data_IF_977282545402
#
_entry.id   IF_977282545402
#
_cell.length_a   1.000
_cell.length_b   1.000
_cell.length_c   1.000
_cell.angle_alpha   90.00
_cell.angle_beta   90.00
_cell.angle_gamma   90.00
#
_symmetry.space_group_name_H-M   'P 1'
#
loop_
_entity.id
_entity.type
_entity.pdbx_description
1 polymer ?
#
# COMPACT_ATOMS: atom_id res chain seq x y z
N UNK A 1 25.17 79.96 7.98
CA UNK A 1 25.52 78.75 8.37
C UNK A 1 24.25 77.50 8.11
N UNK A 2 24.41 76.97 7.27
CA UNK A 2 23.25 75.90 7.22
C UNK A 2 23.62 74.15 8.26
N UNK A 3 22.73 73.86 9.48
CA UNK A 3 23.41 72.61 9.88
C UNK A 3 22.94 71.53 9.08
N UNK A 4 23.73 70.79 9.42
CA UNK A 4 24.24 69.38 8.21
C UNK A 4 23.53 68.46 9.22
N UNK A 5 22.05 68.33 8.93
CA UNK A 5 21.46 67.24 9.93
C UNK A 5 20.86 65.67 8.94
N UNK A 6 21.86 65.22 8.18
CA UNK A 6 21.39 64.23 7.86
C UNK A 6 22.27 62.53 7.92
N UNK A 7 22.90 62.22 9.35
CA UNK A 7 23.13 61.01 9.19
C UNK A 7 21.75 60.35 10.25
N UNK A 8 20.86 60.51 10.70
CA UNK A 8 19.71 59.76 11.32
C UNK A 8 18.71 59.07 10.50
N UNK A 9 18.86 59.94 9.20
CA UNK A 9 17.84 58.72 8.76
C UNK A 9 18.19 57.85 8.14
N UNK A 10 19.62 57.98 7.40
CA UNK A 10 20.22 56.71 7.14
C UNK A 10 20.43 55.34 7.39
N UNK A 11 20.84 55.31 9.03
CA UNK A 11 20.45 54.52 10.82
C UNK A 11 19.16 54.26 10.54
N UNK A 12 18.06 54.69 10.44
CA UNK A 12 16.39 54.48 10.57
C UNK A 12 16.52 53.61 9.37
N UNK A 13 16.49 54.29 8.03
CA UNK A 13 16.06 53.20 7.25
C UNK A 13 16.90 51.99 7.03
N UNK A 14 18.21 51.98 7.19
CA UNK A 14 18.95 50.68 7.57
C UNK A 14 18.61 49.76 8.26
N UNK A 15 18.13 49.73 9.92
CA UNK A 15 17.19 49.55 10.64
C UNK A 15 16.23 48.64 10.60
N UNK A 16 14.88 49.62 9.76
CA UNK A 16 13.95 49.24 8.90
C UNK A 16 14.35 48.13 8.09
N UNK A 17 15.15 48.27 7.12
CA UNK A 17 15.89 46.98 6.03
C UNK A 17 15.93 45.87 6.53
N UNK A 18 16.60 46.11 7.74
CA UNK A 18 17.15 44.79 8.51
C UNK A 18 16.17 44.16 9.53
N UNK A 19 15.36 44.71 9.82
CA UNK A 19 14.32 44.16 10.71
C UNK A 19 13.22 43.37 9.71
N UNK A 20 13.39 43.61 8.32
CA UNK A 20 12.51 43.10 7.05
C UNK A 20 13.30 42.17 6.82
N UNK A 21 14.12 41.85 6.48
CA UNK A 21 15.24 41.16 6.05
C UNK A 21 14.97 39.62 6.99
N UNK A 22 15.48 40.54 8.28
CA UNK A 22 14.86 38.96 9.63
C UNK A 22 13.89 38.27 9.92
N UNK A 23 12.58 39.40 9.83
CA UNK A 23 11.41 38.95 9.99
C UNK A 23 11.49 37.66 8.08
N UNK A 24 11.60 38.09 7.06
CA UNK A 24 11.52 37.67 6.09
C UNK A 24 12.22 35.76 6.09
N UNK A 25 13.71 35.64 6.67
CA UNK A 25 14.26 34.72 7.34
C UNK A 25 13.58 34.01 7.69
N UNK A 26 12.99 34.65 9.08
CA UNK A 26 12.14 33.86 9.84
C UNK A 26 11.03 33.39 9.17
N UNK A 27 10.13 34.24 8.72
CA UNK A 27 9.14 33.37 8.00
C UNK A 27 9.45 32.12 7.09
N UNK A 28 10.46 32.51 6.39
CA UNK A 28 11.06 31.18 5.39
C UNK A 28 11.51 30.17 5.50
N UNK A 29 11.91 30.23 7.15
CA UNK A 29 12.49 29.19 8.13
C UNK A 29 11.08 28.73 8.85
N UNK A 30 10.25 29.33 8.72
CA UNK A 30 9.02 28.90 9.44
C UNK A 30 8.25 27.98 8.47
N UNK A 31 8.04 28.43 7.46
CA UNK A 31 7.94 27.78 6.07
C UNK A 31 8.47 26.50 5.88
N UNK A 32 9.63 26.19 5.57
CA UNK A 32 10.95 25.14 5.56
C UNK A 32 10.13 24.30 6.60
N UNK A 33 10.66 24.72 8.26
CA UNK A 33 10.39 23.86 8.98
C UNK A 33 8.87 23.01 8.68
N UNK A 34 7.77 23.92 8.52
CA UNK A 34 6.49 23.39 8.64
C UNK A 34 6.56 22.42 7.18
N UNK A 35 7.04 22.88 6.58
CA UNK A 35 7.02 21.68 5.20
C UNK A 35 7.73 20.37 5.39
N UNK A 36 9.52 20.46 5.90
CA UNK A 36 9.84 19.24 6.26
C UNK A 36 9.21 18.48 7.55
N UNK A 37 8.39 19.25 8.37
CA UNK A 37 7.50 18.39 9.39
C UNK A 37 6.63 17.48 8.38
N UNK A 38 5.91 18.53 7.96
CA UNK A 38 4.68 17.47 7.26
C UNK A 38 4.87 16.57 6.17
N UNK A 39 6.33 16.68 5.28
CA UNK A 39 6.83 15.52 4.66
C UNK A 39 7.38 14.44 5.62
N UNK A 40 7.80 14.77 7.18
CA UNK A 40 7.73 13.03 7.62
C UNK A 40 7.23 12.89 8.60
N UNK A 41 5.79 13.35 8.60
CA UNK A 41 4.60 12.96 9.24
C UNK A 41 3.65 12.15 8.00
N UNK A 42 4.23 12.62 6.71
CA UNK A 42 3.63 11.74 5.69
C UNK A 42 4.24 10.30 5.07
N UNK A 43 5.49 10.39 5.65
CA UNK A 43 6.11 8.80 5.77
C UNK A 43 4.94 7.55 5.81
N UNK A 44 5.12 7.09 4.65
CA UNK A 44 4.94 5.63 4.55
C UNK A 44 5.02 4.68 5.24
N UNK A 45 4.26 3.83 5.81
CA UNK A 45 4.95 2.77 6.79
C UNK A 45 6.35 2.20 6.13
N UNK A 46 7.39 1.56 6.90
CA UNK A 46 8.35 0.73 6.42
C UNK A 46 8.01 -0.59 6.62
N UNK A 47 6.89 -0.68 6.45
CA UNK A 47 6.57 -2.67 6.46
C UNK A 47 5.39 -2.60 6.38
N UNK A 48 4.37 -4.00 5.97
CA UNK A 48 3.08 -3.93 5.94
C UNK A 48 2.46 -3.23 7.41
N UNK A 49 0.82 -3.14 7.50
CA UNK A 49 0.24 -2.38 8.56
C UNK A 49 -0.90 -3.38 8.80
N UNK A 50 -1.16 -3.24 10.58
CA UNK A 50 -1.81 -4.30 10.72
C UNK A 50 -3.27 -4.29 10.20
N UNK A 51 -4.26 -5.37 10.17
CA UNK A 51 -5.33 -4.97 9.73
C UNK A 51 -6.41 -5.54 10.62
N UNK A 52 -7.15 -4.72 10.35
CA UNK A 52 -8.46 -4.57 11.37
C UNK A 52 -9.49 -5.96 10.94
N UNK A 53 -8.84 -7.26 11.49
CA UNK A 53 -9.53 -8.43 11.53
C UNK A 53 -11.27 -8.62 11.67
N UNK A 54 -12.32 -9.56 10.96
CA UNK A 54 -13.33 -9.14 10.74
C UNK A 54 -14.09 -8.12 10.71
N UNK A 55 -13.55 -7.08 10.67
CA UNK A 55 -13.96 -5.80 10.33
C UNK A 55 -13.63 -4.93 9.16
N UNK A 56 -12.49 -4.68 8.33
CA UNK A 56 -12.01 -4.43 7.42
C UNK A 56 -11.72 -5.23 6.55
N UNK A 57 -12.94 -4.21 5.31
CA UNK A 57 -13.84 -4.76 3.71
C UNK A 57 -12.39 -5.12 2.74
N UNK A 58 -11.78 -6.38 2.34
CA UNK A 58 -11.25 -6.19 1.30
C UNK A 58 -12.07 -5.11 0.41
N UNK A 59 -10.28 -4.64 -0.34
CA UNK A 59 -10.50 -3.58 -1.51
C UNK A 59 -11.33 -4.07 -2.75
N UNK A 60 -10.93 -5.44 -2.87
CA UNK A 60 -11.05 -5.92 -3.99
C UNK A 60 -13.25 -6.91 -3.94
N UNK A 61 -13.11 -7.83 -3.05
CA UNK A 61 -14.66 -8.29 -3.29
C UNK A 61 -15.69 -7.82 -1.84
N UNK A 62 -14.86 -6.57 -1.41
CA UNK A 62 -15.76 -6.65 -0.15
C UNK A 62 -16.17 -7.14 0.86
N UNK A 63 -15.67 -8.53 1.15
CA UNK A 63 -15.84 -9.04 2.38
C UNK A 63 -14.88 -8.87 2.82
N UNK A 64 -15.46 -9.59 4.40
CA UNK A 64 -14.41 -8.91 5.62
C UNK A 64 -13.28 -9.87 5.45
N UNK A 65 -12.04 -9.07 5.85
CA UNK A 65 -10.99 -10.09 5.59
C UNK A 65 -11.04 -10.87 7.32
N UNK A 66 -10.96 -12.42 7.35
CA UNK A 66 -11.13 -13.24 8.31
C UNK A 66 -10.25 -14.04 8.67
N UNK A 67 -9.02 -14.41 7.44
CA UNK A 67 -8.30 -15.55 7.45
C UNK A 67 -7.00 -14.86 7.54
N UNK A 68 -5.93 -14.76 8.78
CA UNK A 68 -4.59 -13.86 8.41
C UNK A 68 -3.80 -14.69 7.48
N UNK A 69 -3.93 -15.66 7.36
CA UNK A 69 -3.40 -16.74 6.83
C UNK A 69 -3.09 -16.01 4.61
N UNK A 70 -4.28 -15.98 4.48
CA UNK A 70 -4.53 -15.52 3.25
C UNK A 70 -4.12 -13.85 2.97
N UNK A 71 -4.30 -13.34 4.07
CA UNK A 71 -4.40 -11.66 3.79
C UNK A 71 -2.97 -11.08 2.77
N UNK A 72 -3.49 -10.47 2.23
CA UNK A 72 -2.41 -9.54 1.39
C UNK A 72 -2.55 -7.58 1.62
N UNK A 73 -1.64 -7.27 1.27
CA UNK A 73 -1.83 -5.56 1.15
C UNK A 73 -1.29 -5.17 -0.01
N UNK A 74 -1.58 -3.90 -0.32
CA UNK A 74 -0.89 -2.99 -1.27
C UNK A 74 -1.05 -1.42 -0.27
N UNK A 75 0.50 -1.34 -0.45
CA UNK A 75 0.65 0.11 -0.21
C UNK A 75 0.62 0.90 -1.65
N UNK A 76 0.24 1.84 -1.86
CA UNK A 76 0.16 3.15 -3.06
C UNK A 76 1.10 3.85 -2.92
N UNK A 77 1.31 4.54 -3.51
CA UNK A 77 2.52 5.61 -3.78
C UNK A 77 1.97 7.15 -3.34
N UNK A 78 0.86 6.89 -3.31
CA UNK A 78 -0.25 8.36 -2.32
C UNK A 78 -0.16 8.15 -1.32
N UNK A 79 0.26 7.45 -0.57
CA UNK A 79 -0.12 6.83 1.01
C UNK A 79 -1.24 6.03 1.51
N UNK A 80 -1.94 5.58 0.71
CA UNK A 80 -3.33 4.57 0.87
C UNK A 80 -2.76 3.30 0.99
N UNK A 81 -3.17 2.67 1.88
CA UNK A 81 -3.16 0.78 2.50
C UNK A 81 -4.87 0.30 1.73
N UNK A 82 -4.50 -0.47 1.14
CA UNK A 82 -5.52 -1.37 0.56
C UNK A 82 -5.33 -2.86 0.97
N UNK A 83 -6.32 -3.57 1.66
CA UNK A 83 -6.21 -4.78 2.31
C UNK A 83 -7.32 -5.45 1.53
N UNK A 84 -6.57 -6.94 1.45
CA UNK A 84 -7.19 -7.85 0.78
C UNK A 84 -7.62 -9.74 1.57
N UNK A 85 -8.37 -10.11 1.33
CA UNK A 85 -8.92 -11.23 1.79
C UNK A 85 -7.53 -12.30 1.63
N UNK A 86 -7.67 -12.41 0.26
CA UNK A 86 -6.74 -13.29 -0.18
C UNK A 86 -6.06 -12.74 -1.50
N UNK A 87 -4.96 -13.61 -1.60
CA UNK A 87 -3.44 -13.42 -2.88
C UNK A 87 -4.27 -12.68 -3.79
N UNK A 88 -5.21 -13.47 -4.42
CA UNK A 88 -5.78 -13.35 -6.14
C UNK A 88 -6.91 -12.68 -5.79
N UNK A 89 -7.13 -11.37 -5.03
CA UNK A 89 -7.97 -10.70 -5.13
C UNK A 89 -6.91 -9.50 -5.18
N UNK A 90 -5.79 -9.72 -4.58
CA UNK A 90 -4.90 -8.33 -4.59
C UNK A 90 -4.74 -8.61 -6.35
N UNK A 91 -3.99 -9.70 -7.00
CA UNK A 91 -3.36 -9.85 -7.97
C UNK A 91 -4.33 -9.46 -8.91
N UNK A 92 -5.95 -9.91 -8.89
CA UNK A 92 -6.95 -9.63 -9.84
C UNK A 92 -7.27 -7.79 -9.83
N UNK A 93 -7.06 -7.01 -7.95
CA UNK A 93 -7.09 -5.71 -7.93
C UNK A 93 -6.36 -5.14 -8.88
N UNK A 94 -4.81 -5.65 -8.78
CA UNK A 94 -3.34 -4.52 -9.32
C UNK A 94 -4.03 -4.82 -10.99
N UNK A 95 -4.55 -5.92 -11.61
CA UNK A 95 -4.67 -5.62 -13.14
C UNK A 95 -5.55 -4.68 -13.66
N UNK A 96 -6.68 -4.92 -13.22
CA UNK A 96 -8.41 -4.25 -12.84
C UNK A 96 -7.98 -2.40 -12.85
N UNK A 97 -7.42 -2.21 -11.96
CA UNK A 97 -7.12 -1.00 -11.47
C UNK A 97 -5.80 -0.21 -11.32
N UNK A 98 -4.93 -0.95 -11.51
CA UNK A 98 -4.01 -0.55 -11.76
C UNK A 98 -2.95 0.62 -11.02
N UNK A 99 -3.43 0.27 -9.42
CA UNK A 99 -3.04 1.68 -8.94
C UNK A 99 -1.57 1.70 -8.85
N UNK A 100 -1.20 2.85 -8.71
CA UNK A 100 0.37 3.23 -8.04
C UNK A 100 0.81 2.73 -7.15
N UNK A 101 1.31 1.37 -7.46
CA UNK A 101 1.80 0.36 -5.97
C UNK A 101 3.46 1.17 -5.94
N UNK A 102 3.62 0.85 -4.50
CA UNK A 102 4.91 1.28 -3.75
C UNK A 102 5.16 -0.05 -3.20
N UNK A 103 4.18 -0.56 -2.66
CA UNK A 103 4.94 -1.72 -1.93
C UNK A 103 3.85 -2.47 -1.73
N UNK A 104 4.13 -4.22 -2.12
CA UNK A 104 2.91 -5.33 -2.04
C UNK A 104 3.22 -5.91 -0.84
N UNK A 105 2.52 -6.92 -0.18
CA UNK A 105 2.59 -7.54 1.39
C UNK A 105 1.62 -8.87 1.28
N UNK A 106 2.38 -10.00 1.39
CA UNK A 106 1.31 -11.20 1.19
C UNK A 106 1.55 -12.16 2.76
N UNK A 107 0.53 -12.33 3.64
CA UNK A 107 0.58 -12.91 4.65
C UNK A 107 0.90 -14.59 4.25
N UNK A 108 2.11 -14.91 4.92
CA UNK A 108 2.80 -17.12 4.91
C UNK A 108 1.17 -17.21 5.13
N UNK A 109 1.19 -18.80 4.72
CA UNK A 109 -0.10 -19.57 4.68
C UNK A 109 0.33 -20.33 5.61
N UNK A 110 2.23 -20.80 5.65
CA UNK A 110 2.88 -21.53 6.53
C UNK A 110 3.14 -21.52 8.00
N UNK A 111 3.32 -19.85 7.77
CA UNK A 111 4.35 -19.70 8.97
C UNK A 111 3.29 -17.84 9.41
N UNK A 112 3.80 -17.36 10.65
CA UNK A 112 3.29 -16.23 10.64
C UNK A 112 4.29 -15.21 10.06
N UNK A 113 4.07 -13.97 9.71
CA UNK A 113 4.42 -12.65 9.22
C UNK A 113 4.20 -12.74 7.99
N UNK A 114 4.59 -11.54 7.33
CA UNK A 114 4.63 -10.35 5.86
C UNK A 114 5.52 -11.27 5.19
N UNK A 115 5.39 -11.63 3.78
CA UNK A 115 6.41 -11.52 2.65
C UNK A 115 6.27 -10.20 1.70
N UNK A 116 7.53 -9.41 1.57
CA UNK A 116 7.25 -8.88 0.34
C UNK A 116 6.90 -8.98 -0.92
N UNK A 117 6.44 -8.32 -2.01
CA UNK A 117 5.92 -9.13 -3.23
C UNK A 117 7.43 -9.43 -4.32
N UNK A 118 8.31 -8.78 -4.22
CA UNK A 118 9.33 -9.11 -4.25
C UNK A 118 9.75 -10.27 -4.10
N UNK A 119 9.66 -11.00 -2.97
CA UNK A 119 10.27 -12.09 -2.01
C UNK A 119 9.02 -13.74 -2.00
N UNK A 120 8.09 -13.11 -2.90
CA UNK A 120 6.76 -14.11 -2.58
C UNK A 120 6.89 -14.98 -3.63
N UNK A 121 6.52 -16.32 -3.41
CA UNK A 121 5.96 -17.24 -4.67
C UNK A 121 4.46 -17.98 -4.09
N UNK A 122 3.69 -18.59 -4.65
CA UNK A 122 2.56 -19.20 -4.53
C UNK A 122 2.55 -20.33 -3.92
N UNK A 123 1.91 -21.58 -2.82
CA UNK A 123 1.78 -23.10 -3.17
C UNK A 123 0.23 -22.79 -3.66
N UNK A 124 -0.07 -24.14 -4.82
CA UNK A 124 -1.35 -24.35 -4.56
C UNK A 124 -2.25 -25.37 -2.76
N UNK A 125 -3.30 -24.39 -2.55
CA UNK A 125 -3.87 -24.67 -1.63
C UNK A 125 -5.13 -25.96 -1.47
N UNK A 126 -5.79 -26.36 -1.10
CA UNK A 126 -6.67 -26.94 -1.25
C UNK A 126 -8.33 -26.17 -0.81
N UNK A 127 -8.23 -24.90 -0.21
CA UNK A 127 -9.22 -24.06 0.17
C UNK A 127 -8.58 -22.74 0.66
N UNK A 128 -9.13 -21.30 -0.13
CA UNK A 128 -8.63 -19.81 0.25
C UNK A 128 -10.08 -19.06 0.19
N UNK A 129 -10.05 -18.28 0.69
CA UNK A 129 -11.56 -17.41 1.37
C UNK A 129 -12.20 -17.01 0.13
N UNK A 130 -11.51 -16.92 -1.26
CA UNK A 130 -12.10 -16.43 -2.32
C UNK A 130 -12.03 -17.61 -3.76
N UNK A 131 -11.58 -18.86 -3.08
CA UNK A 131 -11.37 -20.08 -4.42
C UNK A 131 -10.56 -19.52 -5.28
N UNK A 132 -8.86 -18.86 -5.05
CA UNK A 132 -8.11 -18.56 -5.87
C UNK A 132 -7.31 -19.85 -5.22
N UNK A 133 -7.31 -20.37 -4.55
CA UNK A 133 -6.42 -21.45 -3.79
C UNK A 133 -4.89 -21.44 -3.80
N UNK A 134 -4.59 -20.17 -3.80
CA UNK A 134 -3.03 -19.57 -3.64
C UNK A 134 -2.82 -19.68 -2.40
N UNK A 135 -1.52 -20.10 -1.48
CA UNK A 135 -1.17 -19.72 -0.10
C UNK A 135 0.26 -19.14 -0.50
N UNK A 136 0.98 -18.35 -0.24
CA UNK A 136 2.00 -17.31 -0.18
C UNK A 136 3.03 -17.95 0.76
N UNK A 137 4.23 -18.16 0.13
CA UNK A 137 5.23 -18.85 0.81
C UNK A 137 6.24 -18.02 0.25
N UNK A 138 7.76 -18.17 0.96
CA UNK A 138 9.36 -17.34 0.24
C UNK A 138 9.27 -18.13 -0.73
N UNK A 139 9.78 -17.21 -1.75
CA UNK A 139 10.23 -17.34 -3.08
C UNK A 139 11.88 -18.42 -2.57
N UNK A 140 11.31 -19.66 -3.70
CA UNK A 140 12.46 -20.32 -3.71
C UNK A 140 11.93 -22.03 -3.01
N UNK A 141 10.77 -21.48 -2.83
CA UNK A 141 9.88 -22.99 -2.04
C UNK A 141 9.75 -24.28 -2.93
N UNK A 142 9.52 -25.34 -2.84
CA UNK A 142 9.70 -26.43 -3.91
C UNK A 142 8.21 -26.42 -3.95
N UNK A 143 7.93 -26.36 -4.92
CA UNK A 143 6.83 -26.35 -5.96
C UNK A 143 5.40 -25.15 -5.81
N UNK A 144 5.94 -24.05 -5.52
CA UNK A 144 5.74 -23.06 -5.56
C UNK A 144 6.05 -22.38 -7.16
N UNK A 145 4.39 -21.72 -7.46
CA UNK A 145 4.94 -21.09 -8.66
C UNK A 145 4.90 -19.41 -8.34
N UNK A 146 5.63 -18.67 -9.59
CA UNK A 146 5.97 -17.42 -9.24
C UNK A 146 4.51 -16.74 -9.13
N UNK A 147 4.71 -15.43 -8.79
CA UNK A 147 3.24 -14.21 -8.91
C UNK A 147 2.86 -13.65 -10.01
N UNK A 148 3.78 -14.33 -11.27
CA UNK A 148 3.50 -13.98 -12.86
C UNK A 148 2.65 -15.39 -13.11
N UNK A 149 2.92 -16.30 -12.71
CA UNK A 149 2.12 -17.42 -12.82
C UNK A 149 0.57 -17.44 -11.99
N UNK A 150 0.97 -17.10 -11.11
CA UNK A 150 -0.41 -16.88 -10.02
C UNK A 150 -1.44 -15.82 -10.77
N UNK A 151 -1.24 -14.58 -11.19
CA UNK A 151 -1.30 -13.61 -11.92
C UNK A 151 -2.38 -14.37 -13.15
N UNK A 152 -1.49 -14.83 -13.60
CA UNK A 152 -2.05 -15.81 -14.94
C UNK A 152 -2.99 -16.42 -14.90
N UNK A 153 -3.06 -17.34 -13.81
CA UNK A 153 -3.98 -18.39 -12.84
C UNK A 153 -5.16 -17.30 -12.69
N UNK A 154 -5.13 -16.24 -12.08
CA UNK A 154 -6.51 -15.60 -11.66
C UNK A 154 -7.21 -14.93 -12.58
N UNK A 155 -6.28 -14.63 -13.68
CA UNK A 155 -7.10 -13.80 -14.84
C UNK A 155 -7.16 -14.32 -15.83
N UNK A 156 -6.56 -15.83 -15.88
CA UNK A 156 -7.26 -17.04 -16.78
C UNK A 156 -8.77 -17.05 -16.34
N UNK A 157 -9.19 -17.89 -18.02
CA UNK A 157 -10.55 -18.70 -17.35
C UNK A 157 -10.39 -19.82 -16.62
N UNK A 158 -11.58 -19.27 -15.44
CA UNK A 158 -11.59 -20.10 -14.97
C UNK A 158 -11.95 -21.67 -15.22
N UNK A 159 -10.87 -22.41 -14.78
CA UNK A 159 -10.66 -23.79 -14.84
C UNK A 159 -12.05 -24.35 -15.21
N UNK A 160 -12.77 -25.12 -15.54
CA UNK A 160 -14.17 -25.68 -16.19
C UNK A 160 -13.87 -26.97 -14.56
N UNK A 161 -14.82 -26.15 -13.92
CA UNK A 161 -15.04 -27.10 -12.88
C UNK A 161 -15.49 -28.56 -13.89
N UNK A 162 -14.74 -29.57 -14.06
CA UNK A 162 -15.59 -30.80 -14.64
C UNK A 162 -16.92 -31.04 -13.26
N UNK A 163 -17.56 -30.66 -14.44
CA UNK A 163 -19.36 -30.81 -13.75
C UNK A 163 -19.54 -32.71 -14.02
N UNK A 164 -18.80 -32.85 -12.59
CA UNK A 164 -19.20 -34.43 -11.80
C UNK A 164 -20.50 -34.19 -11.84
N UNK A 165 -21.28 -35.26 -12.71
CA UNK A 165 -22.18 -36.29 -12.54
C UNK A 165 -23.18 -35.36 -12.06
N UNK A 166 -24.28 -34.76 -12.79
CA UNK A 166 -26.02 -34.90 -12.39
C UNK A 166 -26.55 -36.43 -12.78
N UNK A 167 -26.40 -37.47 -12.22
CA UNK A 167 -27.04 -38.40 -12.12
C UNK A 167 -28.15 -38.24 -12.53
N UNK A 168 -28.76 -38.58 -13.60
CA UNK A 168 -30.52 -38.51 -13.68
C UNK A 168 -31.40 -39.16 -12.88
N UNK A 169 -31.72 -38.46 -11.64
CA UNK A 169 -32.65 -38.95 -10.66
C UNK A 169 -33.85 -39.90 -11.93
N UNK A 170 -33.61 -40.80 -11.80
CA UNK A 170 -34.79 -41.94 -12.43
C UNK A 170 -35.95 -41.55 -11.80
N UNK A 171 -37.11 -40.93 -12.02
CA UNK A 171 -38.86 -40.84 -11.43
C UNK A 171 -39.40 -42.33 -11.31
N UNK A 172 -39.84 -43.08 -10.50
CA UNK A 172 -40.43 -44.25 -10.51
C UNK A 172 -41.81 -44.24 -11.71
#
# INVERSE_FOLDING_TARGET
MPETSAPATRQALMRKWLVRALALLAFTALVVGIALLVMRLQRPPAGPVDIAWDREPCAQCRMLIGDPAFAAQIQTTDGRILDFDDPGCLLKYEAERKPAVRATYFRQVNAAGWLPGDRVAFLPVPHSPMGYDLGAVPLGTPGAISIDEARARVLGPAPRAERQGAEPHGAP
#
